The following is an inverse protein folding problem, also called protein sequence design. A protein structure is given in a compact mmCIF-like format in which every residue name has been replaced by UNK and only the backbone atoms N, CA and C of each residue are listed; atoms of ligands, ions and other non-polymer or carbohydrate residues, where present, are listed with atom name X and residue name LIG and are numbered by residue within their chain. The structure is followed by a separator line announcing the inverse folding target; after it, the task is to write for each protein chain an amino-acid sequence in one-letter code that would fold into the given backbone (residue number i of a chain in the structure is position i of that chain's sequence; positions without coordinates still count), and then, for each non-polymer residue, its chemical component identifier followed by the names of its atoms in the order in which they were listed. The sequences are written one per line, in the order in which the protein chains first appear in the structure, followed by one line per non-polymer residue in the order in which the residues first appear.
data_IF_873008724787
#
_entry.id   IF_873008724787
#
_cell.length_a   1.000
_cell.length_b   1.000
_cell.length_c   1.000
_cell.angle_alpha   90.00
_cell.angle_beta   90.00
_cell.angle_gamma   90.00
#
_symmetry.space_group_name_H-M   'P 1'
#
loop_
_entity.id
_entity.type
_entity.pdbx_description
1 polymer ?
#
# COMPACT_ATOMS: atom_id res chain seq x y z
N UNK A 1 4.86 -0.92 6.47
CA UNK A 1 3.92 -1.17 6.53
C UNK A 1 2.70 -0.13 7.27
N UNK A 2 4.03 0.48 8.64
CA UNK A 2 3.04 1.43 9.37
C UNK A 2 2.61 2.69 8.65
N UNK A 3 3.50 3.26 8.18
CA UNK A 3 3.05 4.52 7.27
C UNK A 3 1.67 4.56 6.42
N UNK A 4 1.48 3.10 5.44
CA UNK A 4 0.55 2.60 4.84
C UNK A 4 -0.63 2.70 5.65
N UNK A 5 -0.73 1.80 6.45
CA UNK A 5 -1.84 1.57 7.67
C UNK A 5 -2.46 3.28 8.54
N UNK A 6 -1.04 4.01 8.60
CA UNK A 6 -1.16 5.43 9.37
C UNK A 6 -2.41 5.91 8.44
N UNK A 7 -1.74 6.21 6.81
CA UNK A 7 -2.42 6.56 5.90
C UNK A 7 -3.71 6.53 5.80
N UNK A 8 -4.14 5.23 5.64
CA UNK A 8 -5.06 4.94 5.16
C UNK A 8 -6.33 5.34 6.39
N UNK A 9 -5.74 5.38 7.77
CA UNK A 9 -6.30 5.52 8.96
C UNK A 9 -7.15 6.72 8.86
N UNK A 10 -6.09 7.75 8.56
CA UNK A 10 -6.01 8.96 8.81
C UNK A 10 -7.11 9.49 7.55
N UNK A 11 -6.86 9.06 6.26
CA UNK A 11 -8.10 9.37 5.50
C UNK A 11 -9.40 8.92 5.82
N UNK A 12 -9.36 8.04 6.31
CA UNK A 12 -10.84 6.92 6.36
C UNK A 12 -11.62 8.31 7.92
N UNK A 13 -10.82 8.34 8.84
CA UNK A 13 -11.42 9.34 9.67
C UNK A 13 -11.65 10.63 9.16
N UNK A 14 -10.85 11.29 8.42
CA UNK A 14 -10.78 12.55 7.83
C UNK A 14 -12.50 12.15 7.00
N UNK A 15 -12.24 11.27 6.59
CA UNK A 15 -13.59 10.97 5.11
C UNK A 15 -14.66 10.95 6.61
N UNK A 16 -14.76 10.45 7.22
CA UNK A 16 -15.92 10.32 8.49
C UNK A 16 -16.59 11.40 9.14
N UNK A 17 -15.06 12.32 9.39
CA UNK A 17 -15.81 13.61 9.95
C UNK A 17 -16.31 14.50 8.96
N UNK A 18 -15.90 14.59 7.86
CA UNK A 18 -17.04 15.05 6.77
C UNK A 18 -17.79 14.42 6.36
N UNK A 19 -18.51 13.82 6.43
CA UNK A 19 -19.79 12.81 6.12
C UNK A 19 -20.18 13.31 7.03
N UNK A 20 -20.16 12.98 8.66
CA UNK A 20 -20.88 13.29 9.35
C UNK A 20 -20.82 15.29 10.27
N UNK A 21 -20.25 15.87 9.29
CA UNK A 21 -20.71 17.08 9.48
C UNK A 21 -19.42 17.48 10.96
N UNK A 22 -18.88 16.73 11.77
CA UNK A 22 -18.20 16.51 13.16
C UNK A 22 -16.69 16.71 13.17
N UNK A 23 -16.03 16.68 14.08
CA UNK A 23 -14.85 16.66 13.86
C UNK A 23 -13.67 17.46 13.07
N UNK A 24 -14.32 18.63 12.60
CA UNK A 24 -13.46 19.36 11.70
C UNK A 24 -11.73 19.66 12.06
N UNK A 25 -11.87 20.13 13.46
CA UNK A 25 -10.85 20.53 13.64
C UNK A 25 -9.74 19.56 13.71
N UNK A 26 -10.56 18.07 14.13
CA UNK A 26 -9.42 16.90 14.49
C UNK A 26 -9.00 17.02 12.70
N UNK A 27 -9.61 16.27 12.07
CA UNK A 27 -9.85 16.11 10.55
C UNK A 27 -8.70 17.18 9.67
N UNK A 28 -8.77 18.44 9.87
CA UNK A 28 -7.83 19.23 9.63
C UNK A 28 -6.30 18.84 9.94
N UNK A 29 -5.90 19.06 11.11
CA UNK A 29 -4.85 17.76 12.21
C UNK A 29 -4.99 16.93 11.52
N UNK A 30 -5.00 15.87 11.26
CA UNK A 30 -4.75 14.67 10.37
C UNK A 30 -4.46 14.83 9.19
N UNK A 31 -4.82 15.68 8.11
CA UNK A 31 -4.81 15.81 6.90
C UNK A 31 -3.53 17.07 6.83
N UNK A 32 -3.25 17.96 8.10
CA UNK A 32 -1.81 18.39 8.21
C UNK A 32 -0.96 17.39 8.55
N UNK A 33 -0.99 16.33 8.95
CA UNK A 33 0.28 15.12 9.25
C UNK A 33 0.37 14.26 8.33
N UNK A 34 -0.58 14.05 7.39
CA UNK A 34 -0.43 12.91 6.49
C UNK A 34 0.48 13.32 5.56
N UNK A 35 0.74 14.17 4.64
CA UNK A 35 2.36 14.74 4.09
C UNK A 35 3.39 14.81 4.90
N UNK A 36 3.28 14.35 5.90
CA UNK A 36 4.61 14.32 6.94
C UNK A 36 5.04 12.80 7.47
N UNK A 37 4.01 11.88 6.72
CA UNK A 37 4.32 10.35 6.58
C UNK A 37 5.16 9.91 5.64
N UNK A 38 6.24 8.96 5.96
CA UNK A 38 7.01 8.70 4.85
C UNK A 38 6.51 8.13 3.45
N UNK A 39 6.10 8.29 2.61
CA UNK A 39 5.32 7.20 1.09
C UNK A 39 6.01 6.17 1.10
N UNK A 40 5.56 5.35 0.52
CA UNK A 40 5.67 4.19 0.00
C UNK A 40 7.11 4.39 -0.90
N UNK A 41 8.44 3.54 -0.93
CA UNK A 41 9.33 3.96 -1.87
C UNK A 41 9.86 2.37 -3.16
N UNK A 42 10.64 2.54 -4.02
CA UNK A 42 10.89 1.78 -4.53
C UNK A 42 12.52 1.88 -4.60
N UNK A 43 12.37 0.34 -3.58
CA UNK A 43 13.77 -0.40 -3.83
C UNK A 43 15.03 -0.50 -4.90
N UNK A 44 16.02 -0.30 -4.81
CA UNK A 44 17.41 -0.56 -5.93
C UNK A 44 16.85 -1.96 -6.74
N UNK A 45 16.30 -3.27 -6.34
CA UNK A 45 15.22 -4.18 -7.08
C UNK A 45 14.31 -3.74 -7.95
N UNK A 46 13.79 -2.57 -8.06
CA UNK A 46 12.09 -2.44 -8.74
C UNK A 46 11.56 -2.57 -7.56
N UNK A 47 11.46 -3.66 -6.02
CA UNK A 47 10.61 -3.62 -5.47
C UNK A 47 10.03 -2.44 -4.67
N UNK A 48 8.88 -2.74 -4.00
CA UNK A 48 8.15 -2.18 -2.56
C UNK A 48 9.39 -1.83 -1.74
N UNK A 49 10.12 -0.79 -0.77
CA UNK A 49 11.12 -1.18 0.32
C UNK A 49 10.09 -1.85 1.21
N UNK A 50 10.28 -2.66 2.11
CA UNK A 50 9.59 -2.69 3.33
C UNK A 50 9.78 -2.25 4.78
N UNK A 51 11.03 -1.02 4.62
CA UNK A 51 11.62 -0.01 5.72
C UNK A 51 11.81 1.20 5.20
N UNK A 52 12.39 2.07 5.98
CA UNK A 52 12.42 3.00 5.55
C UNK A 52 13.90 3.52 4.69
N UNK A 53 14.62 2.57 5.08
CA UNK A 53 15.93 2.82 4.18
C UNK A 53 15.96 0.94 3.47
N UNK A 54 16.42 1.16 2.46
CA UNK A 54 16.73 0.27 1.06
C UNK A 54 17.76 -0.76 2.02
N UNK A 55 17.47 -1.99 3.38
CA UNK A 55 18.18 -3.08 3.52
C UNK A 55 18.16 -4.03 2.58
N UNK A 56 18.46 -4.85 2.44
CA UNK A 56 18.94 -6.28 1.94
C UNK A 56 17.78 -7.08 2.91
N UNK A 57 17.44 -8.18 1.71
CA UNK A 57 16.01 -8.52 2.17
C UNK A 57 17.29 -10.08 2.79
N UNK A 58 16.47 -10.29 4.08
CA UNK A 58 17.38 -10.96 5.17
C UNK A 58 16.67 -13.10 4.65
N UNK A 59 15.45 -12.56 4.11
CA UNK A 59 14.96 -13.63 3.67
C UNK A 59 13.58 -12.94 2.11
N UNK A 60 14.79 -13.58 1.20
CA UNK A 60 13.78 -13.18 -0.18
C UNK A 60 12.52 -13.65 -0.50
N UNK A 61 12.38 -15.00 0.24
CA UNK A 61 10.98 -15.78 -0.01
C UNK A 61 10.07 -15.99 1.47
N UNK A 62 9.91 -14.70 2.01
CA UNK A 62 10.05 -14.73 3.29
C UNK A 62 7.86 -14.93 3.11
N UNK A 63 7.17 -15.36 3.65
CA UNK A 63 5.40 -15.52 3.44
C UNK A 63 4.84 -14.11 3.64
N UNK A 64 5.80 -13.10 4.89
CA UNK A 64 4.29 -11.93 4.82
C UNK A 64 4.74 -11.34 3.51
N UNK A 65 3.66 -10.29 3.03
CA UNK A 65 3.76 -9.64 2.14
C UNK A 65 3.23 -8.08 2.55
N UNK A 66 3.62 -7.92 4.23
CA UNK A 66 3.37 -6.14 4.21
C UNK A 66 3.36 -5.29 3.63
N UNK A 67 4.55 -4.91 2.99
CA UNK A 67 4.68 -3.77 2.43
C UNK A 67 3.58 -3.80 1.12
N UNK A 68 2.93 -4.87 0.66
CA UNK A 68 1.24 -4.93 -0.20
C UNK A 68 0.61 -4.23 0.44
N UNK A 69 0.07 -3.74 1.30
CA UNK A 69 -0.51 -3.31 2.58
C UNK A 69 -1.23 -2.12 1.53
N UNK A 70 -0.62 -1.85 1.08
CA UNK A 70 -0.85 0.25 0.59
C UNK A 70 -1.59 -0.73 -0.89
N UNK A 71 -1.54 -1.51 -1.39
CA UNK A 71 -2.21 -2.12 -2.89
C UNK A 71 -3.42 -2.80 -2.56
N UNK A 72 -3.22 -3.91 -1.10
CA UNK A 72 -4.55 -4.55 -0.56
C UNK A 72 -4.33 -4.94 0.95
N UNK A 73 -5.49 -4.48 1.54
CA UNK A 73 -6.37 -4.19 1.38
C UNK A 73 -6.65 -2.39 1.08
N UNK A 74 -5.37 -1.60 1.80
CA UNK A 74 -5.33 -0.61 1.25
C UNK A 74 -5.48 -0.24 -0.38
N UNK A 75 -5.88 1.41 -0.44
CA UNK A 75 -6.08 1.60 -1.86
C UNK A 75 -5.09 3.10 -2.24
N UNK A 76 -3.84 2.97 -1.30
CA UNK A 76 -2.83 3.70 -1.51
C UNK A 76 -2.15 3.65 -2.89
N UNK A 77 -1.68 2.67 -3.25
CA UNK A 77 -1.10 2.18 -4.31
C UNK A 77 -2.19 1.73 -5.57
N UNK A 78 -2.84 2.22 -6.12
CA UNK A 78 -3.36 1.81 -7.69
C UNK A 78 -2.77 1.90 -8.92
N UNK A 79 -3.72 1.41 -9.79
CA UNK A 79 -2.94 0.59 -11.16
C UNK A 79 -3.04 2.40 -11.97
N UNK A 80 -3.97 3.04 -11.81
CA UNK A 80 -4.28 4.55 -12.37
C UNK A 80 -3.62 5.80 -11.75
N UNK A 81 -3.73 5.55 -10.33
CA UNK A 81 -3.01 6.95 -9.66
C UNK A 81 -1.71 6.76 -9.47
N UNK A 82 -0.89 5.22 -9.59
CA UNK A 82 0.13 5.44 -8.78
C UNK A 82 1.41 3.84 -9.69
N UNK A 83 1.46 4.56 -11.05
CA UNK A 83 1.76 3.18 -11.88
C UNK A 83 2.87 2.59 -11.44
N UNK A 84 3.63 3.52 -11.19
CA UNK A 84 5.39 3.02 -10.76
C UNK A 84 4.91 2.61 -9.38
N UNK A 85 4.18 2.15 -8.57
CA UNK A 85 4.08 1.75 -6.80
C UNK A 85 3.47 0.68 -7.47
N UNK A 86 2.46 0.57 -8.59
CA UNK A 86 1.62 -0.68 -8.66
C UNK A 86 2.81 -1.45 -9.25
N UNK A 87 3.91 -1.36 -10.40
CA UNK A 87 4.73 -2.32 -10.58
C UNK A 87 5.81 -2.65 -9.73
N UNK A 88 6.31 -1.92 -9.20
CA UNK A 88 6.87 -1.96 -7.90
C UNK A 88 6.34 -3.50 -7.50
N UNK A 89 5.25 -3.09 -6.72
CA UNK A 89 4.11 -4.10 -6.05
C UNK A 89 4.42 -5.51 -7.10
N UNK A 90 4.28 -5.36 -8.27
CA UNK A 90 4.24 -7.12 -9.12
C UNK A 90 5.78 -7.51 -8.56
N UNK A 91 6.65 -6.28 -9.15
CA UNK A 91 8.49 -6.71 -8.64
C UNK A 91 8.50 -7.96 -7.42
N UNK A 92 7.74 -6.93 -6.02
CA UNK A 92 7.85 -7.60 -5.05
C UNK A 92 7.69 -8.71 -4.93
N UNK A 93 6.03 -9.07 -5.47
CA UNK A 93 5.75 -10.50 -5.32
C UNK A 93 6.21 -11.29 -6.43
N UNK A 94 6.74 -10.90 -7.80
CA UNK A 94 7.28 -11.99 -8.62
C UNK A 94 8.85 -12.22 -7.74
N UNK A 95 9.22 -11.61 -7.22
CA UNK A 95 10.60 -11.97 -5.88
C UNK A 95 10.18 -12.61 -5.02
N UNK A 96 8.89 -12.92 -4.23
CA UNK A 96 8.43 -13.61 -2.94
C UNK A 96 8.51 -15.06 -3.83
N UNK A 97 8.05 -14.85 -5.11
CA UNK A 97 7.20 -16.40 -5.59
C UNK A 97 8.42 -17.06 -6.50
N UNK A 98 9.50 -16.33 -6.94
CA UNK A 98 10.67 -17.03 -7.51
C UNK A 98 11.42 -17.80 -6.29
N UNK A 99 11.21 -17.23 -4.68
CA UNK A 99 12.17 -17.39 -3.69
C UNK A 99 10.92 -18.53 -2.55
N UNK A 100 10.24 -18.68 -3.28
CA UNK A 100 9.27 -19.85 -2.73
C UNK A 100 8.20 -19.52 -1.69
N UNK A 101 7.73 -17.75 -1.76
CA UNK A 101 6.94 -17.40 -0.93
C UNK A 101 5.66 -17.55 -1.50
N UNK A 102 5.48 -18.65 -2.34
CA UNK A 102 3.82 -18.31 -3.01
C UNK A 102 2.99 -19.44 -2.45
N UNK A 103 3.06 -19.88 -1.18
CA UNK A 103 1.76 -21.33 -1.02
C UNK A 103 0.77 -20.34 -0.07
N UNK A 104 0.76 -19.09 0.43
CA UNK A 104 -0.42 -18.43 1.50
C UNK A 104 -1.24 -18.03 0.72
N UNK A 105 -2.50 -18.10 0.85
CA UNK A 105 -4.08 -17.48 1.17
C UNK A 105 -3.72 -15.79 0.82
N UNK A 106 -2.47 -14.97 1.12
CA UNK A 106 -2.61 -13.79 1.48
C UNK A 106 -2.34 -13.26 -0.33
N UNK A 107 -1.24 -14.41 -1.03
CA UNK A 107 -0.94 -14.09 -1.83
C UNK A 107 -1.74 -14.22 -3.35
N UNK A 108 -2.89 -14.94 -3.17
CA UNK A 108 -3.72 -14.92 -4.34
C UNK A 108 -4.83 -14.34 -4.06
N UNK A 109 -4.65 -13.56 -3.17
CA UNK A 109 -5.94 -11.98 -2.93
C UNK A 109 -5.56 -11.08 -3.80
N UNK A 110 -3.97 -10.86 -3.49
CA UNK A 110 -3.02 -9.51 -3.75
C UNK A 110 -3.10 -10.03 -5.39
N UNK A 111 -2.46 -11.03 -5.96
CA UNK A 111 -2.52 -11.33 -7.07
C UNK A 111 -3.98 -10.93 -7.71
N UNK A 112 -4.51 -11.21 -7.19
CA UNK A 112 -6.50 -10.89 -7.44
C UNK A 112 -6.45 -9.64 -7.90
N UNK A 113 -5.76 -8.90 -6.66
CA UNK A 113 -6.13 -7.29 -7.08
C UNK A 113 -5.60 -6.68 -7.60
N UNK A 114 -4.76 -7.19 -8.57
CA UNK A 114 -4.07 -6.70 -9.87
C UNK A 114 -5.10 -6.86 -10.96
N UNK A 115 -5.84 -8.23 -11.31
CA UNK A 115 -7.07 -8.68 -12.16
C UNK A 115 -8.13 -7.46 -11.17
N UNK A 116 -8.55 -7.22 -10.22
CA UNK A 116 -10.15 -6.60 -10.04
C UNK A 116 -9.97 -5.08 -10.02
N UNK A 117 -9.00 -4.51 -9.34
CA UNK A 117 -8.50 -2.92 -9.70
C UNK A 117 -8.46 -2.05 -10.67
N UNK A 118 -8.89 -3.24 -11.47
CA UNK A 118 -9.72 -2.42 -13.42
C UNK A 118 -11.13 -1.68 -13.19
N UNK A 119 -11.65 -2.06 -11.97
CA UNK A 119 -12.99 -1.53 -12.02
C UNK A 119 -13.60 -0.52 -11.09
N UNK A 120 -12.79 0.15 -10.56
CA UNK A 120 -13.03 1.61 -9.46
C UNK A 120 -13.33 2.66 -10.42
N UNK A 121 -14.64 3.14 -10.45
CA UNK A 121 -14.86 4.21 -11.37
C UNK A 121 -14.40 5.42 -10.73
N UNK A 122 -13.50 6.55 -11.34
CA UNK A 122 -13.09 7.52 -11.45
C UNK A 122 -13.71 8.91 -10.81
N UNK A 123 -13.31 9.27 -9.93
CA UNK A 123 -14.28 10.53 -9.21
C UNK A 123 -14.70 11.19 -10.81
N UNK A 124 -15.80 11.41 -11.25
CA UNK A 124 -16.46 12.46 -12.10
C UNK A 124 -17.48 13.62 -11.19
#
# INVERSE_FOLDING_TARGET
MDNQILFSLFTCCATAAALLGQDQEFAARLQETMPKLPPPQIGRHGQLQEWLEDYAEAEPGHRHLSPLFGLYPGNLITLRGTPELAEAARRTLERRLAHGGGHTGSYRAIAGSFVFCRRSPGPG
#
